data_IF_830100846387
#
_entry.id   IF_830100846387
#
_cell.length_a   1.000
_cell.length_b   1.000
_cell.length_c   1.000
_cell.angle_alpha   90.00
_cell.angle_beta   90.00
_cell.angle_gamma   90.00
#
_symmetry.space_group_name_H-M   'P 1'
#
loop_
_entity.id
_entity.type
_entity.pdbx_description
1 polymer ?
#
# COMPACT_ATOMS: atom_id res chain seq x y z
N UNK A 1 -68.56 35.44 -1.10
CA UNK A 1 -68.00 33.82 -0.44
C UNK A 1 -67.07 33.77 -1.48
N UNK A 2 -65.31 33.88 -0.99
CA UNK A 2 -64.17 32.75 -1.63
C UNK A 2 -63.79 31.72 -1.45
N UNK A 3 -63.34 31.15 -2.13
CA UNK A 3 -63.26 29.28 -2.09
C UNK A 3 -61.78 29.83 -1.92
N UNK A 4 -60.88 29.53 -0.81
CA UNK A 4 -59.64 29.23 -1.29
C UNK A 4 -58.92 28.12 -1.27
N UNK A 5 -58.47 27.75 -2.73
CA UNK A 5 -58.11 26.49 -2.69
C UNK A 5 -56.12 26.52 -2.53
N UNK A 6 -55.89 25.40 -1.30
CA UNK A 6 -54.85 25.19 -1.18
C UNK A 6 -54.42 24.06 -1.74
N UNK A 7 -53.68 24.86 -3.46
CA UNK A 7 -52.82 23.47 -4.08
C UNK A 7 -51.56 22.87 -2.59
N UNK A 8 -51.65 21.92 -2.54
CA UNK A 8 -50.45 20.76 -2.06
C UNK A 8 -49.32 20.48 -2.78
N UNK A 9 -48.45 21.57 -2.63
CA UNK A 9 -47.50 21.08 -3.90
C UNK A 9 -46.40 20.20 -2.97
N UNK A 10 -46.40 19.41 -3.74
CA UNK A 10 -45.31 17.73 -2.94
C UNK A 10 -44.12 17.96 -3.46
N UNK A 11 -43.69 18.50 -1.95
CA UNK A 11 -41.95 18.99 -2.00
C UNK A 11 -41.70 17.33 -2.53
N UNK A 12 -41.13 16.87 -3.52
CA UNK A 12 -40.66 15.55 -4.07
C UNK A 12 -38.69 16.08 -3.75
N UNK A 13 -39.02 15.85 -2.34
CA UNK A 13 -37.15 15.60 -1.58
C UNK A 13 -36.37 14.65 -2.74
N UNK A 14 -35.01 15.22 -3.25
CA UNK A 14 -34.51 14.30 -3.95
C UNK A 14 -33.77 13.44 -3.32
N UNK A 15 -34.24 12.12 -2.90
CA UNK A 15 -33.60 11.52 -2.35
C UNK A 15 -31.98 11.57 -2.53
N UNK A 16 -31.38 11.86 -0.56
CA UNK A 16 -29.61 11.76 -0.73
C UNK A 16 -29.86 9.89 -0.69
N UNK A 17 -29.24 9.60 -2.31
CA UNK A 17 -28.20 8.76 -2.19
C UNK A 17 -27.49 8.57 -1.23
N UNK A 18 -27.60 8.41 -0.17
CA UNK A 18 -26.01 7.85 0.74
C UNK A 18 -24.95 7.53 -0.25
N UNK A 19 -24.27 8.19 -0.80
CA UNK A 19 -23.03 7.60 -0.96
C UNK A 19 -22.06 6.51 0.24
N UNK A 20 -22.61 5.31 0.10
CA UNK A 20 -22.04 4.14 0.87
C UNK A 20 -20.46 4.88 0.55
N UNK A 21 -19.71 5.35 1.86
CA UNK A 21 -18.28 5.34 1.81
C UNK A 21 -17.47 4.12 1.71
N UNK A 22 -17.36 3.26 0.68
CA UNK A 22 -16.53 2.72 0.24
C UNK A 22 -15.09 2.39 0.93
N UNK A 23 -14.81 2.32 2.36
CA UNK A 23 -13.72 2.14 2.83
C UNK A 23 -12.72 1.23 2.35
N UNK A 24 -11.83 1.76 1.26
CA UNK A 24 -10.73 0.89 0.88
C UNK A 24 -9.60 0.27 2.03
N UNK A 25 -9.75 -0.63 1.93
CA UNK A 25 -9.19 -1.61 3.68
C UNK A 25 -7.89 -2.40 2.79
N UNK A 26 -6.65 -2.47 2.78
CA UNK A 26 -5.56 -2.88 2.66
C UNK A 26 -5.35 -4.14 3.37
N UNK A 27 -4.94 -5.47 3.59
CA UNK A 27 -4.89 -6.45 4.77
C UNK A 27 -3.36 -7.02 4.42
N UNK A 28 -3.00 -7.90 5.01
CA UNK A 28 -1.64 -8.29 4.88
C UNK A 28 -1.99 -10.07 4.67
N UNK A 29 -1.43 -10.24 3.60
CA UNK A 29 -2.27 -11.04 3.27
C UNK A 29 -0.98 -12.37 3.55
N UNK A 30 0.12 -11.71 3.53
CA UNK A 30 0.92 -13.03 3.85
C UNK A 30 2.85 -12.35 4.43
N UNK A 31 3.37 -12.92 4.96
CA UNK A 31 4.77 -12.42 5.78
C UNK A 31 4.36 -12.02 7.29
N UNK A 32 5.88 -11.63 8.14
CA UNK A 32 6.79 -11.16 7.13
C UNK A 32 7.88 -12.21 6.95
N UNK A 33 8.25 -12.03 5.67
CA UNK A 33 8.72 -13.32 5.02
C UNK A 33 10.32 -12.82 4.72
N UNK A 34 11.42 -13.64 5.50
CA UNK A 34 12.66 -13.26 5.28
C UNK A 34 13.31 -13.79 4.12
N UNK A 35 13.82 -12.79 3.00
CA UNK A 35 14.37 -13.25 1.77
C UNK A 35 16.36 -12.67 2.04
N UNK A 36 16.54 -12.63 0.40
CA UNK A 36 17.39 -12.31 -0.07
C UNK A 36 17.78 -12.07 -1.56
N UNK A 37 18.03 -10.80 -1.60
CA UNK A 37 18.24 -10.05 -3.14
C UNK A 37 16.93 -9.67 -3.37
N UNK A 38 17.06 -8.02 -3.32
CA UNK A 38 15.67 -7.58 -3.85
C UNK A 38 16.13 -7.10 -5.76
N UNK A 39 15.10 -7.46 -6.63
CA UNK A 39 15.48 -8.04 -8.04
C UNK A 39 15.58 -6.42 -8.84
N UNK A 40 15.11 -5.14 -8.29
CA UNK A 40 15.41 -3.78 -8.55
C UNK A 40 16.34 -3.31 -7.88
N UNK A 41 17.16 -3.75 -7.19
CA UNK A 41 18.36 -3.06 -6.66
C UNK A 41 19.67 -4.60 -7.36
N UNK A 42 20.27 -3.77 -7.54
CA UNK A 42 21.73 -4.08 -8.31
C UNK A 42 21.40 -5.79 -7.05
N UNK A 43 22.44 -6.23 -8.30
CA UNK A 43 22.60 -8.07 -7.69
C UNK A 43 23.49 -7.99 -6.48
N UNK A 44 22.60 -8.07 -4.91
CA UNK A 44 23.13 -8.33 -4.04
C UNK A 44 22.53 -9.50 -2.96
N UNK A 45 23.58 -10.05 -1.76
CA UNK A 45 23.20 -10.85 -0.91
C UNK A 45 22.53 -9.76 0.33
N UNK A 46 21.35 -9.21 -0.18
CA UNK A 46 20.70 -8.00 0.47
C UNK A 46 19.55 -8.83 1.34
N UNK A 47 19.82 -9.26 2.65
CA UNK A 47 18.81 -9.43 3.48
C UNK A 47 17.53 -8.19 3.79
N UNK A 48 16.27 -8.94 3.22
CA UNK A 48 15.19 -8.23 3.59
C UNK A 48 14.16 -8.89 4.28
N UNK A 49 12.91 -8.12 4.58
CA UNK A 49 11.79 -9.00 5.24
C UNK A 49 10.44 -8.24 3.84
N UNK A 50 10.04 -9.15 3.73
CA UNK A 50 8.99 -9.39 2.88
C UNK A 50 7.65 -9.14 3.16
N UNK A 51 6.35 -8.45 2.98
CA UNK A 51 5.17 -8.68 3.47
C UNK A 51 4.28 -8.43 2.55
N UNK A 52 3.37 -9.41 1.85
CA UNK A 52 1.78 -9.09 0.68
C UNK A 52 0.75 -8.13 0.87
N UNK A 53 0.58 -7.02 0.63
CA UNK A 53 -1.16 -6.70 0.89
C UNK A 53 -1.80 -7.28 -0.15
N UNK A 54 -2.75 -7.53 0.21
CA UNK A 54 -4.28 -7.13 -0.75
C UNK A 54 -4.89 -5.96 -0.62
N UNK A 55 -5.09 -5.12 -1.85
CA UNK A 55 -5.61 -4.00 -1.67
C UNK A 55 -5.98 -3.62 -3.03
N UNK A 56 -6.90 -3.39 -3.37
CA UNK A 56 -7.86 -2.69 -4.54
C UNK A 56 -7.88 -3.71 -5.48
N UNK A 57 -7.95 -5.30 -5.21
CA UNK A 57 -8.01 -6.30 -6.81
C UNK A 57 -6.64 -6.51 -6.82
N UNK A 58 -5.67 -6.31 -6.24
CA UNK A 58 -3.89 -6.10 -6.35
C UNK A 58 -3.25 -6.67 -5.63
N UNK A 59 -2.20 -7.20 -5.76
CA UNK A 59 -1.01 -7.70 -4.70
C UNK A 59 0.00 -6.36 -4.37
N UNK A 60 0.53 -6.13 -3.31
CA UNK A 60 1.20 -4.78 -3.04
C UNK A 60 2.28 -5.42 -2.04
N UNK A 61 3.41 -5.87 -2.67
CA UNK A 61 4.58 -6.07 -1.84
C UNK A 61 5.31 -5.38 -1.30
N UNK A 62 5.77 -5.42 -0.08
CA UNK A 62 6.22 -4.39 0.83
C UNK A 62 8.03 -5.19 1.05
N UNK A 63 8.88 -4.42 1.03
CA UNK A 63 10.13 -4.93 1.94
C UNK A 63 10.63 -4.04 2.68
N UNK A 64 11.04 -4.50 3.62
CA UNK A 64 12.39 -4.28 4.75
C UNK A 64 13.60 -4.09 4.50
N UNK A 65 14.66 -3.24 4.64
CA UNK A 65 15.88 -3.47 4.20
C UNK A 65 16.42 -3.01 5.63
N UNK A 66 17.80 -3.19 6.53
CA UNK A 66 17.99 -3.13 7.63
C UNK A 66 19.42 -1.72 7.11
N UNK A 67 19.79 -1.43 6.00
CA UNK A 67 20.73 -0.55 6.09
C UNK A 67 19.76 0.37 4.85
N UNK A 68 20.48 1.54 4.57
CA UNK A 68 20.67 2.46 3.78
C UNK A 68 21.08 2.12 2.21
N UNK A 69 19.87 1.67 1.46
CA UNK A 69 20.17 1.90 0.14
C UNK A 69 20.26 3.29 -0.49
N UNK A 70 21.63 3.29 -1.31
CA UNK A 70 22.22 4.45 -1.91
C UNK A 70 21.00 4.95 -3.12
N UNK A 71 20.50 6.09 -2.95
CA UNK A 71 19.67 6.72 -3.99
C UNK A 71 20.57 6.19 -5.39
N UNK A 72 19.53 5.55 -5.79
CA UNK A 72 19.68 5.41 -7.67
C UNK A 72 19.00 6.63 -8.16
N UNK A 73 19.89 7.09 -9.51
CA UNK A 73 20.07 8.44 -10.47
C UNK A 73 18.49 8.31 -11.14
N UNK A 74 17.59 6.79 -11.23
CA UNK A 74 16.83 6.54 -11.98
C UNK A 74 15.57 7.17 -11.29
N UNK A 75 15.82 7.29 -9.34
CA UNK A 75 14.42 7.53 -8.98
C UNK A 75 14.10 8.48 -8.57
N UNK A 76 13.01 9.43 -9.46
CA UNK A 76 12.37 10.54 -9.28
C UNK A 76 11.51 10.34 -8.37
N UNK A 77 11.78 12.09 -7.72
CA UNK A 77 10.87 12.49 -6.94
C UNK A 77 9.64 12.33 -7.24
N UNK A 78 8.71 11.50 -6.62
CA UNK A 78 6.93 12.12 -6.87
C UNK A 78 5.94 12.46 -5.40
N UNK A 79 5.50 13.07 -5.47
CA UNK A 79 4.23 13.38 -4.11
C UNK A 79 3.36 12.38 -4.13
N UNK A 80 3.09 11.90 -3.36
CA UNK A 80 2.11 11.21 -2.85
C UNK A 80 0.84 12.02 -2.18
N UNK A 81 -0.03 12.14 -1.53
CA UNK A 81 -0.81 12.93 -0.97
C UNK A 81 -0.35 13.85 -0.16
N UNK A 82 0.33 12.93 0.87
CA UNK A 82 1.30 13.79 1.81
C UNK A 82 2.48 14.21 2.17
N UNK A 83 3.32 13.29 1.22
CA UNK A 83 4.73 13.13 0.99
C UNK A 83 5.87 12.91 -0.07
N UNK A 84 6.60 13.55 -0.33
CA UNK A 84 7.73 13.40 -1.44
C UNK A 84 8.26 12.14 -0.61
N UNK A 85 7.72 10.89 -1.84
CA UNK A 85 8.75 9.59 -1.99
C UNK A 85 9.85 9.45 -3.43
N UNK A 86 10.02 8.51 -3.26
CA UNK A 86 10.98 8.37 -4.77
C UNK A 86 10.29 7.02 -5.49
N UNK A 87 9.83 7.31 -6.84
CA UNK A 87 9.56 6.27 -7.71
C UNK A 87 10.61 6.31 -8.87
N UNK A 88 10.58 4.78 -9.19
CA UNK A 88 11.40 4.20 -11.01
C UNK A 88 10.27 4.20 -11.46
N UNK A 89 10.71 4.22 -12.90
CA UNK A 89 9.44 3.92 -13.74
C UNK A 89 8.77 2.79 -14.40
N UNK A 90 9.24 1.81 -13.15
CA UNK A 90 8.55 0.40 -12.61
C UNK A 90 7.11 0.62 -11.80
N UNK A 91 7.15 1.48 -11.72
CA UNK A 91 6.04 1.63 -10.23
C UNK A 91 6.62 1.06 -8.73
N UNK A 92 7.57 1.13 -8.57
CA UNK A 92 8.54 0.98 -7.20
C UNK A 92 8.43 2.18 -6.59
N UNK A 93 7.98 2.17 -5.27
CA UNK A 93 7.99 3.55 -4.18
C UNK A 93 8.78 2.49 -3.13
N UNK A 94 9.81 3.90 -2.65
CA UNK A 94 11.16 4.22 -1.67
C UNK A 94 10.54 5.22 -0.85
N UNK A 95 10.42 4.76 0.46
CA UNK A 95 10.68 5.19 1.38
C UNK A 95 12.11 4.99 2.21
N UNK A 96 12.57 6.18 3.12
CA UNK A 96 13.39 5.89 3.74
C UNK A 96 13.31 6.84 5.16
N UNK A 97 13.78 6.39 5.73
CA UNK A 97 14.15 7.89 7.25
C UNK A 97 15.34 7.26 8.12
N UNK A 98 16.07 8.41 8.28
CA UNK A 98 17.98 8.43 9.25
C UNK A 98 17.68 7.74 10.60
N UNK A 99 18.42 6.30 10.05
CA UNK A 99 18.26 5.37 11.42
C UNK A 99 17.59 5.10 11.36
N UNK A 100 16.79 4.26 10.32
CA UNK A 100 15.33 3.54 10.02
C UNK A 100 15.28 2.73 9.31
N UNK A 101 14.75 1.77 8.80
CA UNK A 101 14.66 0.31 7.80
C UNK A 101 14.34 1.17 6.67
N UNK A 102 14.61 0.82 5.45
CA UNK A 102 14.47 1.15 4.03
C UNK A 102 13.15 0.10 3.65
N UNK A 103 12.31 1.10 3.36
CA UNK A 103 10.70 0.48 2.91
C UNK A 103 10.62 0.82 1.49
N UNK A 104 10.56 -0.15 1.01
CA UNK A 104 9.89 -0.43 -0.51
C UNK A 104 8.79 -0.55 -0.56
N UNK A 105 7.87 0.10 -2.16
CA UNK A 105 6.44 -0.30 -1.93
C UNK A 105 6.31 -1.27 -3.70
N UNK A 106 5.86 -1.98 -4.32
CA UNK A 106 5.67 -2.01 -5.44
C UNK A 106 4.66 -3.23 -5.62
N UNK A 107 3.76 -2.37 -6.72
CA UNK A 107 2.66 -3.61 -7.31
C UNK A 107 3.30 -4.81 -8.14
N UNK A 108 2.24 -5.83 -7.32
CA UNK A 108 3.07 -7.35 -8.03
C UNK A 108 1.85 -7.26 -9.26
N UNK A 109 2.86 -7.60 -10.17
CA UNK A 109 2.18 -7.72 -11.59
C UNK A 109 1.22 -9.30 -11.95
N UNK A 110 1.75 -10.51 -11.00
CA UNK A 110 1.67 -11.81 -10.77
C UNK A 110 2.40 -12.62 -9.31
N UNK A 111 1.45 -12.47 -8.14
CA UNK A 111 2.44 -13.28 -7.17
C UNK A 111 1.41 -14.29 -7.42
N UNK A 112 1.77 -15.70 -7.80
CA UNK A 112 0.93 -17.22 -8.31
C UNK A 112 0.00 -16.93 -6.51
N UNK A 113 -1.19 -17.36 -6.69
CA UNK A 113 -1.50 -17.62 -5.21
C UNK A 113 -0.94 -19.36 -4.74
N UNK A 114 -0.12 -19.12 -3.60
CA UNK A 114 0.44 -20.18 -3.05
C UNK A 114 0.48 -21.35 -4.01
N UNK A 115 1.38 -21.72 -3.81
CA UNK A 115 2.23 -22.96 -4.49
C UNK A 115 2.39 -24.52 -4.01
N UNK A 116 0.81 -24.45 -2.78
CA UNK A 116 0.56 -25.53 -2.21
C UNK A 116 -0.51 -26.18 -3.17
N UNK A 117 -1.34 -26.09 -4.46
CA UNK A 117 -2.64 -26.06 -4.86
C UNK A 117 -2.24 -26.00 -6.38
N UNK A 118 -1.90 -27.69 -7.07
CA UNK A 118 -2.14 -27.34 -8.45
C UNK A 118 -3.78 -27.55 -8.92
N UNK A 119 -4.54 -26.10 -9.45
CA UNK A 119 -5.09 -25.35 -9.27
C UNK A 119 -4.97 -24.81 -11.31
N UNK A 120 -5.49 -25.60 -11.97
CA UNK A 120 -6.36 -25.20 -13.27
C UNK A 120 -5.86 -24.23 -13.65
N UNK A 121 -4.79 -24.55 -15.17
CA UNK A 121 -4.27 -22.76 -15.81
C UNK A 121 -5.44 -21.91 -16.65
N UNK A 122 -6.56 -22.37 -16.14
CA UNK A 122 -7.67 -21.46 -16.38
C UNK A 122 -7.90 -20.07 -15.66
N UNK A 123 -7.50 -18.76 -15.88
CA UNK A 123 -7.83 -17.51 -16.29
C UNK A 123 -6.95 -16.35 -16.16
N UNK A 124 -5.26 -16.14 -16.43
CA UNK A 124 -4.99 -14.68 -16.56
C UNK A 124 -5.68 -14.08 -16.14
N UNK A 125 -6.28 -13.40 -15.43
CA UNK A 125 -6.60 -12.10 -14.63
C UNK A 125 -5.26 -11.22 -14.93
N UNK A 126 -5.04 -10.86 -16.06
CA UNK A 126 -4.33 -9.79 -16.18
C UNK A 126 -4.78 -8.43 -15.24
N UNK A 127 -3.83 -8.58 -14.07
CA UNK A 127 -3.79 -7.77 -13.14
C UNK A 127 -4.64 -6.53 -13.67
N UNK A 128 -5.86 -5.76 -13.30
CA UNK A 128 -6.31 -4.77 -13.65
C UNK A 128 -5.20 -3.47 -12.90
N UNK A 129 -4.34 -2.62 -14.00
CA UNK A 129 -3.33 -2.00 -13.54
C UNK A 129 -4.39 -0.48 -12.23
N UNK A 130 -3.06 -0.95 -11.44
CA UNK A 130 -3.48 -0.03 -9.47
C UNK A 130 -3.54 1.23 -10.64
N UNK A 131 -4.39 2.18 -10.40
CA UNK A 131 -4.71 3.38 -10.31
C UNK A 131 -3.08 3.93 -9.68
N UNK A 132 -2.60 5.19 -10.03
CA UNK A 132 -1.02 5.56 -9.60
C UNK A 132 -2.02 6.36 -8.53
N UNK A 133 -2.67 6.76 -7.96
CA UNK A 133 -3.65 7.58 -6.93
C UNK A 133 -3.53 6.46 -5.94
N UNK A 134 -4.04 5.23 -6.31
CA UNK A 134 -4.87 4.37 -5.09
C UNK A 134 -3.46 3.70 -4.62
N UNK A 135 -2.67 3.53 -5.05
CA UNK A 135 -0.75 2.96 -4.30
C UNK A 135 -0.45 4.18 -3.84
N UNK A 136 -0.47 5.64 -4.00
CA UNK A 136 -0.08 6.95 -3.40
C UNK A 136 -0.79 6.54 -1.93
N UNK A 137 -1.77 6.54 -1.87
CA UNK A 137 -2.61 6.06 -0.54
C UNK A 137 -2.55 5.34 0.27
N UNK A 138 -1.89 3.98 -0.45
CA UNK A 138 -1.59 3.12 -0.07
C UNK A 138 0.04 3.12 0.61
N UNK A 139 0.97 3.91 0.50
CA UNK A 139 2.44 4.06 0.62
C UNK A 139 1.76 5.07 1.47
N UNK A 140 1.07 6.48 1.55
CA UNK A 140 0.89 6.98 2.93
C UNK A 140 1.02 6.69 3.40
N UNK A 141 -0.60 5.88 3.92
CA UNK A 141 -1.14 4.79 5.23
C UNK A 141 0.26 4.16 5.81
N UNK A 142 0.63 3.51 4.85
CA UNK A 142 1.49 1.94 5.03
C UNK A 142 2.75 3.09 6.07
N UNK A 143 3.32 4.11 5.55
CA UNK A 143 4.45 4.97 6.18
C UNK A 143 4.07 5.10 7.01
N UNK A 144 2.83 5.87 7.20
CA UNK A 144 2.46 6.46 8.24
C UNK A 144 2.16 5.41 9.65
N UNK A 145 1.95 4.36 9.37
CA UNK A 145 1.96 3.50 10.44
C UNK A 145 3.14 2.42 10.76
N UNK A 146 3.72 2.65 9.63
CA UNK A 146 5.51 2.44 10.00
C UNK A 146 6.22 2.99 10.99
N UNK A 147 5.96 4.38 10.79
CA UNK A 147 6.50 5.39 11.51
C UNK A 147 5.64 5.25 12.78
N UNK A 148 4.79 5.18 13.16
CA UNK A 148 3.98 5.08 14.66
C UNK A 148 4.66 3.27 15.50
N UNK A 149 4.89 2.72 14.25
CA UNK A 149 5.52 1.61 15.32
C UNK A 149 6.79 1.88 15.53
N UNK A 150 7.84 2.73 14.82
CA UNK A 150 8.80 3.24 15.00
C UNK A 150 9.31 3.78 16.47
N UNK A 151 7.75 4.59 16.05
CA UNK A 151 7.71 5.60 17.64
C UNK A 151 7.55 4.48 18.91
N UNK A 152 6.47 3.58 18.61
CA UNK A 152 6.29 2.77 19.99
C UNK A 152 7.50 1.73 20.06
N UNK A 153 7.69 1.18 19.45
CA UNK A 153 9.23 0.07 19.76
C UNK A 153 10.27 0.54 20.15
N UNK A 154 10.55 2.49 19.81
CA UNK A 154 11.81 2.65 20.21
C UNK A 154 13.06 2.85 19.92
N UNK A 155 13.88 3.66 19.90
CA UNK A 155 15.03 3.76 19.12
C UNK A 155 16.15 2.50 19.03
N UNK A 156 15.54 1.42 19.97
CA UNK A 156 16.43 0.49 20.58
C UNK A 156 16.44 -0.61 19.74
N UNK A 157 15.49 -0.96 18.26
CA UNK A 157 15.75 -1.73 17.34
C UNK A 157 16.44 -1.15 16.47
N UNK A 158 17.35 -0.33 16.14
CA UNK A 158 18.03 -0.13 14.65
C UNK A 158 19.09 -0.89 14.69
N UNK A 159 19.45 -1.64 15.75
CA UNK A 159 20.43 -2.65 15.95
C UNK A 159 19.90 -4.32 15.86
N UNK A 160 18.64 -4.40 15.73
CA UNK A 160 18.11 -5.62 15.91
C UNK A 160 17.68 -6.02 14.00
N UNK A 161 18.41 -7.57 14.05
CA UNK A 161 17.87 -7.96 13.18
C UNK A 161 16.71 -8.62 12.92
N UNK A 162 15.65 -8.16 13.72
CA UNK A 162 14.10 -8.12 13.80
C UNK A 162 13.61 -6.90 12.74
N UNK A 163 12.34 -7.43 11.94
CA UNK A 163 12.08 -5.90 11.51
C UNK A 163 11.24 -5.64 11.98
N UNK A 164 10.59 -4.49 11.75
CA UNK A 164 9.56 -3.64 12.39
C UNK A 164 8.19 -4.22 11.67
N UNK A 165 7.35 -4.42 12.71
CA UNK A 165 6.08 -4.72 12.37
C UNK A 165 5.27 -4.65 11.06
N UNK A 166 5.05 -5.22 10.54
CA UNK A 166 3.95 -5.09 9.21
C UNK A 166 2.60 -4.90 9.99
N UNK A 167 1.95 -3.98 9.50
CA UNK A 167 0.56 -4.03 9.91
C UNK A 167 -0.51 -4.89 9.24
N UNK A 168 -1.23 -5.42 10.10
CA UNK A 168 -2.00 -6.60 9.54
C UNK A 168 -3.29 -5.94 8.61
N UNK A 169 -3.39 -4.41 8.86
CA UNK A 169 -4.85 -3.66 8.33
C UNK A 169 -4.19 -2.15 8.47
N UNK A 170 -4.76 -2.16 7.02
CA UNK A 170 -4.80 -0.50 7.00
C UNK A 170 -6.14 -0.21 6.29
N UNK A 171 -6.67 1.25 6.69
CA UNK A 171 -7.80 1.49 6.94
C UNK A 171 -7.27 2.87 5.68
N UNK A 172 -7.86 2.75 4.29
CA UNK A 172 -7.49 4.18 3.64
C UNK A 172 -8.77 4.66 3.63
N UNK A 173 -8.44 5.81 3.63
CA UNK A 173 -9.16 7.05 3.69
C UNK A 173 -8.55 8.36 3.49
#
# INVERSE_FOLDING_TARGET
MAVAVCILSAILLPGALGAQETSVVAYLHSGPDPGSGVEFLQPNVTPYWQGIYAFGGANIVVWFLDYTVAEAESWERTRCSTRVIRADSGAQYFYYSAGSWSVFVAVAADIPPDSGEARSPAASVQGLPVEPDLICLFVDRFVDRYNYFQRVDGPRRTASRTPPSFPAVLQIR
#
